data_IF_422565842606
#
_entry.id   IF_422565842606
#
_cell.length_a   1.000
_cell.length_b   1.000
_cell.length_c   1.000
_cell.angle_alpha   90.00
_cell.angle_beta   90.00
_cell.angle_gamma   90.00
#
_symmetry.space_group_name_H-M   'P 1'
#
loop_
_entity.id
_entity.type
_entity.pdbx_description
1 polymer ?
#
# COMPACT_ATOMS: atom_id res chain seq x y z
N UNK A 1 2.73 -12.36 -5.88
CA UNK A 1 2.52 -11.35 -6.67
C UNK A 1 3.67 -10.36 -6.67
N UNK A 2 3.76 -9.89 -7.78
CA UNK A 2 4.70 -8.93 -7.68
C UNK A 2 4.29 -7.51 -6.81
N UNK A 3 5.36 -6.52 -6.05
CA UNK A 3 4.69 -4.98 -5.73
C UNK A 3 4.43 -4.51 -6.51
N UNK A 4 4.87 -4.21 -7.87
CA UNK A 4 4.47 -3.85 -9.52
C UNK A 4 2.76 -3.82 -9.24
N UNK A 5 2.45 -5.54 -9.28
CA UNK A 5 0.97 -6.18 -9.59
C UNK A 5 0.19 -6.09 -8.35
N UNK A 6 0.70 -5.59 -7.03
CA UNK A 6 0.25 -5.34 -5.87
C UNK A 6 -0.45 -4.01 -5.96
N UNK A 7 0.27 -3.19 -6.67
CA UNK A 7 -0.24 -1.53 -7.02
C UNK A 7 -1.43 -1.67 -7.26
N UNK A 8 -0.99 -2.03 -8.84
CA UNK A 8 -1.88 -2.43 -9.97
C UNK A 8 -3.20 -3.01 -9.40
N UNK A 9 -3.43 -4.13 -8.20
CA UNK A 9 -4.50 -5.03 -7.66
C UNK A 9 -5.22 -3.52 -7.12
N UNK A 10 -3.96 -2.92 -5.90
CA UNK A 10 -4.96 -1.69 -5.42
C UNK A 10 -5.63 -0.62 -5.95
N UNK A 11 -4.96 -0.12 -7.04
CA UNK A 11 -5.99 0.63 -8.20
C UNK A 11 -7.18 -0.19 -8.28
N UNK A 12 -7.08 -1.61 -8.76
CA UNK A 12 -8.10 -1.81 -9.02
C UNK A 12 -9.49 -1.74 -7.58
N UNK A 13 -9.01 -2.30 -6.64
CA UNK A 13 -10.18 -2.56 -5.95
C UNK A 13 -10.72 -1.24 -5.33
N UNK A 14 -9.71 -0.11 -5.37
CA UNK A 14 -10.59 1.39 -5.58
C UNK A 14 -11.04 1.87 -6.26
N UNK A 15 -11.07 1.25 -7.80
CA UNK A 15 -12.04 1.96 -8.61
C UNK A 15 -13.27 1.06 -8.58
N UNK A 16 -13.21 -0.62 -8.69
CA UNK A 16 -14.53 -1.42 -8.78
C UNK A 16 -14.62 -1.68 -7.53
N UNK A 17 -14.21 -2.63 -6.74
CA UNK A 17 -14.41 -3.01 -5.74
C UNK A 17 -15.16 -1.82 -4.67
N UNK A 18 -14.28 -1.28 -4.47
CA UNK A 18 -14.73 0.23 -3.09
C UNK A 18 -15.10 1.15 -3.56
N UNK A 19 -15.69 1.01 -4.97
CA UNK A 19 -16.37 2.54 -5.31
C UNK A 19 -17.12 3.13 -4.88
N UNK A 20 -17.89 2.72 -3.77
CA UNK A 20 -18.95 3.44 -2.76
C UNK A 20 -18.45 3.39 -1.81
N UNK A 21 -17.27 2.94 -1.44
CA UNK A 21 -17.03 2.59 0.33
C UNK A 21 -15.77 3.65 -0.01
N UNK A 22 -15.65 5.06 0.79
CA UNK A 22 -14.67 5.86 0.96
C UNK A 22 -13.48 5.66 1.85
N UNK A 23 -14.39 4.65 3.15
CA UNK A 23 -13.44 4.43 4.18
C UNK A 23 -12.42 3.00 3.54
N UNK A 24 -12.88 2.12 2.02
CA UNK A 24 -11.94 1.51 1.64
C UNK A 24 -11.21 1.97 0.88
N UNK A 25 -11.61 2.57 0.15
CA UNK A 25 -10.88 3.63 -0.62
C UNK A 25 -9.89 4.31 0.30
N UNK A 26 -10.26 4.59 0.72
CA UNK A 26 -8.82 5.56 1.81
C UNK A 26 -8.13 4.92 2.27
N UNK A 27 -8.43 3.20 2.63
CA UNK A 27 -7.22 2.24 3.03
C UNK A 27 -6.19 2.04 1.77
N UNK A 28 -7.20 1.72 0.60
CA UNK A 28 -5.56 1.44 -0.83
C UNK A 28 -5.12 2.66 -0.79
N UNK A 29 -5.14 3.80 -0.82
CA UNK A 29 -4.95 4.78 -0.87
C UNK A 29 -3.38 5.01 0.00
N UNK A 30 -3.93 4.77 0.63
CA UNK A 30 -3.08 4.67 2.31
C UNK A 30 -1.57 3.46 2.44
N UNK A 31 -2.26 2.47 1.52
CA UNK A 31 -1.48 1.41 1.14
C UNK A 31 -0.42 1.49 -0.01
N UNK A 32 -1.17 2.36 -0.93
CA UNK A 32 -0.32 2.61 -1.89
C UNK A 32 1.03 3.61 -1.63
N UNK A 33 0.64 4.96 -0.95
CA UNK A 33 1.70 5.54 -0.21
C UNK A 33 2.48 4.68 0.69
N UNK A 34 2.35 4.07 1.51
CA UNK A 34 3.22 2.81 2.25
C UNK A 34 4.51 2.14 1.17
N UNK A 35 3.50 1.94 0.00
CA UNK A 35 4.29 0.82 -0.77
C UNK A 35 5.28 2.17 -1.73
N UNK A 36 4.67 3.12 -2.21
CA UNK A 36 5.65 4.49 -2.72
C UNK A 36 6.60 4.95 -1.86
N UNK A 37 6.46 4.85 -0.38
CA UNK A 37 7.53 5.59 0.41
C UNK A 37 8.71 4.31 0.73
N UNK A 38 8.44 3.16 0.92
CA UNK A 38 9.47 1.92 0.55
C UNK A 38 10.33 1.65 -0.53
N UNK A 39 9.46 2.40 -2.26
CA UNK A 39 10.00 2.10 -2.89
C UNK A 39 11.29 3.13 -3.00
N UNK A 40 10.77 4.48 -2.98
CA UNK A 40 11.52 5.69 -2.90
C UNK A 40 13.00 5.38 -2.46
N UNK A 41 12.72 4.88 -0.68
CA UNK A 41 13.47 4.51 0.19
C UNK A 41 14.85 3.43 -0.06
N UNK A 42 14.07 2.60 -1.31
CA UNK A 42 15.22 1.52 -1.92
C UNK A 42 14.75 0.30 -0.93
N UNK A 43 13.92 0.22 -0.04
CA UNK A 43 13.97 -0.78 0.99
C UNK A 43 13.15 -2.06 0.17
N UNK A 44 12.13 -2.05 -0.43
CA UNK A 44 11.67 -2.81 -1.67
C UNK A 44 12.02 -2.39 -3.00
N UNK A 45 11.83 -3.41 -3.86
CA UNK A 45 11.58 -3.11 -5.44
C UNK A 45 10.37 -3.85 -5.94
N UNK A 46 9.79 -3.07 -6.92
CA UNK A 46 8.59 -3.16 -7.59
C UNK A 46 8.85 -4.66 -8.02
N UNK A 47 9.71 -5.66 -7.84
CA UNK A 47 9.77 -6.91 -8.69
C UNK A 47 9.69 -7.93 -7.64
N UNK A 48 10.12 -7.77 -6.24
CA UNK A 48 9.82 -8.40 -4.88
C UNK A 48 8.66 -9.01 -4.67
N UNK A 49 8.33 -9.94 -4.28
CA UNK A 49 7.46 -10.70 -3.96
C UNK A 49 6.55 -9.85 -3.27
N UNK A 50 5.37 -9.58 -3.57
CA UNK A 50 4.69 -9.39 -2.21
C UNK A 50 4.75 -9.72 -1.13
N UNK A 51 3.97 -11.18 -0.97
CA UNK A 51 3.97 -11.93 0.18
C UNK A 51 5.45 -12.20 0.97
N UNK A 52 6.66 -11.62 0.32
CA UNK A 52 7.84 -11.92 1.42
C UNK A 52 7.73 -10.33 1.81
N UNK A 53 7.37 -9.42 1.21
CA UNK A 53 7.45 -7.91 1.96
C UNK A 53 6.13 -7.26 2.38
N UNK A 54 5.74 -7.84 2.22
CA UNK A 54 4.18 -7.39 2.91
C UNK A 54 4.04 -7.04 4.39
N UNK A 55 4.45 -7.98 5.47
CA UNK A 55 4.57 -7.19 6.75
C UNK A 55 5.82 -5.93 6.85
N UNK A 56 6.41 -5.78 5.94
CA UNK A 56 7.00 -4.09 6.12
C UNK A 56 6.10 -3.11 5.29
N UNK A 57 5.11 -3.60 4.40
CA UNK A 57 4.73 -2.63 3.77
C UNK A 57 3.32 -2.10 4.84
N UNK A 58 3.06 -3.39 6.34
CA UNK A 58 1.89 -2.92 6.68
C UNK A 58 2.83 -2.43 8.18
N UNK A 59 3.97 -2.47 8.22
CA UNK A 59 4.63 -1.78 9.25
C UNK A 59 4.43 -0.09 8.67
N UNK A 60 5.03 0.19 7.70
CA UNK A 60 4.96 1.19 7.17
C UNK A 60 3.97 1.84 7.30
N UNK A 61 2.60 1.03 7.15
CA UNK A 61 1.25 1.97 7.42
C UNK A 61 1.33 2.50 8.49
N UNK A 62 1.45 1.41 9.38
CA UNK A 62 1.27 1.95 10.88
C UNK A 62 2.23 3.00 11.83
N UNK A 63 3.32 3.35 11.17
CA UNK A 63 4.23 4.12 11.67
C UNK A 63 3.28 5.49 11.31
N UNK A 64 3.05 5.21 9.29
CA UNK A 64 1.79 6.98 9.47
C UNK A 64 0.93 7.04 9.61
N UNK A 65 0.24 6.18 10.30
CA UNK A 65 -0.95 6.43 10.90
C UNK A 65 -0.96 7.19 12.30
N UNK A 66 0.34 6.62 13.10
CA UNK A 66 0.60 6.76 14.13
C UNK A 66 1.53 8.23 14.44
N UNK A 67 2.08 8.62 12.94
CA UNK A 67 2.37 9.98 12.86
C UNK A 67 1.31 11.04 12.37
N UNK A 68 0.14 11.04 12.09
CA UNK A 68 -1.43 11.72 11.75
C UNK A 68 -2.10 11.99 12.98
N UNK A 69 -1.99 10.93 14.10
CA UNK A 69 -2.97 11.20 15.51
C UNK A 69 -2.27 12.16 16.09
N UNK A 70 -1.16 12.80 15.83
CA UNK A 70 -0.22 14.07 17.10
C UNK A 70 -0.24 15.35 16.13
#
# INVERSE_FOLDING_TARGET
MTVLEFKEFLGYLFRVEYSHDTRMQLKMVQLGWAVDRLLVSERISPFDDYDEVSKLIFEELDVNQRCRDD
#
